data_IF_143677070043
#
_entry.id   IF_143677070043
#
_cell.length_a   1.000
_cell.length_b   1.000
_cell.length_c   1.000
_cell.angle_alpha   90.00
_cell.angle_beta   90.00
_cell.angle_gamma   90.00
#
_symmetry.space_group_name_H-M   'P 1'
#
loop_
_entity.id
_entity.type
_entity.pdbx_description
1 polymer ?
#
# COMPACT_ATOMS: atom_id res chain seq x y z
N UNK A 1 5.37 -28.90 -12.67
CA UNK A 1 6.25 -27.82 -12.99
C UNK A 1 5.78 -26.58 -12.14
N UNK A 2 7.18 -26.05 -11.84
CA UNK A 2 6.75 -25.30 -10.92
C UNK A 2 6.18 -23.78 -11.10
N UNK A 3 5.42 -23.51 -9.86
CA UNK A 3 4.14 -22.23 -10.05
C UNK A 3 5.02 -21.18 -10.04
N UNK A 4 5.20 -20.70 -11.40
CA UNK A 4 6.06 -19.07 -12.07
C UNK A 4 5.32 -18.00 -11.75
N UNK A 5 5.14 -17.48 -10.83
CA UNK A 5 5.05 -16.11 -11.08
C UNK A 5 4.54 -15.46 -9.45
N UNK A 6 6.08 -15.31 -8.19
CA UNK A 6 5.48 -14.41 -7.88
C UNK A 6 6.26 -13.01 -8.61
N UNK A 7 4.85 -12.18 -8.92
CA UNK A 7 4.97 -11.04 -8.78
C UNK A 7 5.55 -10.37 -7.51
N UNK A 8 6.27 -8.90 -7.44
CA UNK A 8 6.57 -8.79 -6.56
C UNK A 8 4.98 -8.08 -6.06
N UNK A 9 4.04 -8.68 -5.33
CA UNK A 9 3.39 -8.64 -4.16
C UNK A 9 3.25 -7.42 -3.70
N UNK A 10 3.13 -6.19 -4.28
CA UNK A 10 3.12 -5.09 -3.00
C UNK A 10 3.29 -5.25 -1.78
N UNK A 11 4.58 -4.94 -1.01
CA UNK A 11 4.35 -5.94 0.34
C UNK A 11 4.60 -4.95 0.92
N UNK A 12 4.62 -3.47 0.79
CA UNK A 12 4.26 -2.18 2.11
C UNK A 12 4.55 -1.12 1.18
N UNK A 13 2.96 -0.25 1.55
CA UNK A 13 3.64 1.24 1.64
C UNK A 13 4.81 2.36 2.06
N UNK A 14 4.95 1.04 3.19
CA UNK A 14 6.09 2.21 3.88
C UNK A 14 7.62 1.43 3.31
N UNK A 15 7.25 0.23 3.04
CA UNK A 15 8.63 -0.16 2.44
C UNK A 15 9.16 0.21 1.30
N UNK A 16 7.93 0.76 0.69
CA UNK A 16 8.35 1.31 -0.67
C UNK A 16 8.44 3.30 -0.33
N UNK A 17 8.26 3.53 0.28
CA UNK A 17 8.94 4.73 0.62
C UNK A 17 9.81 4.60 1.22
N UNK A 18 10.53 3.85 1.82
CA UNK A 18 11.74 3.89 2.63
C UNK A 18 12.72 3.13 1.72
N UNK A 19 12.30 2.65 0.36
CA UNK A 19 13.22 2.05 -0.63
C UNK A 19 13.41 3.17 -1.84
N UNK A 20 12.42 4.17 -1.89
CA UNK A 20 12.22 5.03 -2.18
C UNK A 20 12.10 4.28 -3.87
N UNK A 21 11.36 3.01 -3.61
CA UNK A 21 10.53 2.17 -4.89
C UNK A 21 9.23 3.13 -5.39
N UNK A 22 8.84 3.87 -4.79
CA UNK A 22 7.33 4.36 -4.95
C UNK A 22 7.53 4.67 -6.79
N UNK A 23 6.12 4.62 -7.17
CA UNK A 23 6.10 5.59 -8.49
C UNK A 23 5.69 6.76 -8.18
N UNK A 24 5.64 7.41 -8.98
CA UNK A 24 5.46 9.12 -9.12
C UNK A 24 3.98 9.29 -8.85
N UNK A 25 2.96 8.39 -9.49
CA UNK A 25 1.68 7.89 -9.06
C UNK A 25 1.34 7.70 -7.22
N UNK A 26 2.21 6.65 -6.94
CA UNK A 26 1.86 6.18 -5.38
C UNK A 26 2.70 7.11 -4.77
N UNK A 27 3.71 7.97 -4.98
CA UNK A 27 4.25 9.37 -4.08
C UNK A 27 3.04 10.61 -4.43
N UNK A 28 2.27 10.38 -5.41
CA UNK A 28 1.34 11.65 -5.75
C UNK A 28 0.28 11.53 -4.49
N UNK A 29 -0.01 10.12 -4.57
CA UNK A 29 -1.17 10.09 -3.80
C UNK A 29 -0.84 9.66 -1.80
N UNK A 30 0.23 9.52 -1.85
CA UNK A 30 0.80 9.76 -0.17
C UNK A 30 0.85 11.16 0.28
N UNK A 31 1.23 12.32 -1.62
CA UNK A 31 1.27 13.43 -1.11
C UNK A 31 -0.54 14.39 -0.91
N UNK A 32 -1.04 13.84 -1.75
CA UNK A 32 -2.21 14.31 -1.90
C UNK A 32 -2.94 13.92 -0.82
N UNK A 33 -3.00 12.77 0.10
CA UNK A 33 -2.99 12.01 1.82
C UNK A 33 -3.00 13.15 2.42
N UNK A 34 -1.82 14.13 2.61
CA UNK A 34 -1.12 14.55 3.57
C UNK A 34 -1.62 16.05 3.08
N UNK A 35 -1.60 16.76 2.09
CA UNK A 35 -2.55 17.83 1.56
C UNK A 35 -4.09 17.97 2.00
N UNK A 36 -4.90 16.84 1.99
CA UNK A 36 -6.54 16.58 2.49
C UNK A 36 -6.62 16.69 4.05
N UNK A 37 -5.28 16.58 4.57
CA UNK A 37 -5.17 16.30 5.95
C UNK A 37 -5.72 15.37 6.55
N UNK A 38 -5.73 14.38 5.63
CA UNK A 38 -6.12 12.45 6.22
C UNK A 38 -5.11 11.86 6.39
N UNK A 39 -3.62 12.72 6.11
CA UNK A 39 -2.33 11.99 7.40
C UNK A 39 -1.32 13.67 7.82
N UNK A 40 -0.57 13.36 9.11
CA UNK A 40 0.48 14.36 9.23
C UNK A 40 1.41 14.22 8.32
N UNK A 41 2.04 13.14 7.72
CA UNK A 41 3.02 13.01 7.19
C UNK A 41 2.88 11.82 6.02
N UNK A 42 3.58 12.04 4.88
CA UNK A 42 3.93 10.16 4.49
C UNK A 42 3.84 9.31 4.34
N UNK A 43 4.65 8.65 5.34
CA UNK A 43 5.04 7.91 6.69
C UNK A 43 4.11 7.35 7.19
N UNK A 44 2.81 8.10 7.35
CA UNK A 44 1.55 7.93 8.35
C UNK A 44 0.49 7.78 7.07
N UNK A 45 0.98 8.41 6.37
CA UNK A 45 -0.29 8.24 4.86
C UNK A 45 0.31 6.59 4.72
N UNK A 46 1.43 6.36 4.28
CA UNK A 46 1.51 4.97 3.80
C UNK A 46 1.38 3.74 5.13
N UNK A 47 1.53 3.83 6.17
CA UNK A 47 1.16 3.44 7.00
C UNK A 47 -0.69 2.81 6.85
N UNK A 48 -1.12 3.76 6.66
CA UNK A 48 -2.70 3.91 6.37
C UNK A 48 -3.01 2.97 5.43
N UNK A 49 -2.58 3.39 4.39
CA UNK A 49 -2.76 2.68 3.18
C UNK A 49 -2.23 0.94 3.11
N UNK A 50 -1.34 1.24 4.11
CA UNK A 50 -0.73 -0.65 4.51
C UNK A 50 -1.89 -1.27 5.19
N UNK A 51 -2.82 -0.55 6.19
CA UNK A 51 -3.52 -1.36 6.96
C UNK A 51 -5.12 -1.63 5.92
N UNK A 52 -5.54 -0.41 4.96
CA UNK A 52 -6.49 -0.24 4.29
C UNK A 52 -6.05 -1.45 3.32
N UNK A 53 -5.16 -1.81 2.68
CA UNK A 53 -5.21 -3.28 1.60
C UNK A 53 -5.03 -4.54 2.69
N UNK A 54 -4.43 -4.27 3.94
CA UNK A 54 -4.28 -5.48 4.50
C UNK A 54 -6.25 -5.52 5.00
N UNK A 55 -6.63 -4.71 5.08
CA UNK A 55 -8.06 -5.11 5.65
C UNK A 55 -9.18 -5.41 4.40
N UNK A 56 -8.59 -5.09 3.41
CA UNK A 56 -9.70 -5.31 2.56
C UNK A 56 -9.43 -7.06 1.92
N UNK A 57 -7.88 -7.13 1.75
CA UNK A 57 -7.70 -8.55 1.44
C UNK A 57 -8.53 -9.58 2.65
N UNK A 58 -8.12 -9.12 3.73
CA UNK A 58 -8.46 -9.74 4.85
C UNK A 58 -10.20 -10.00 5.20
N UNK A 59 -11.01 -9.30 4.29
CA UNK A 59 -12.32 -9.58 4.45
C UNK A 59 -12.96 -9.97 2.78
N UNK A 60 -12.18 -10.22 1.98
CA UNK A 60 -12.30 -10.99 0.58
C UNK A 60 -12.33 -12.37 0.90
N UNK A 61 -11.05 -13.10 1.98
CA UNK A 61 -10.80 -13.94 2.22
C UNK A 61 -12.10 -14.36 3.58
N UNK A 62 -12.93 -13.68 3.99
CA UNK A 62 -14.27 -14.25 4.95
C UNK A 62 -15.79 -14.53 4.28
N UNK A 63 -15.84 -14.22 2.57
CA UNK A 63 -16.54 -14.61 2.04
C UNK A 63 -16.53 -14.97 0.83
N UNK A 64 -15.48 -15.91 0.65
CA UNK A 64 -15.13 -17.21 -0.09
C UNK A 64 -16.48 -17.88 -0.22
N UNK A 65 -17.81 -17.50 -1.15
CA UNK A 65 -18.63 -18.69 -1.60
C UNK A 65 -18.03 -19.25 -2.53
#
# INVERSE_FOLDING_TARGET
MTQSQDAPQFVSWQIALRDETLTEEQMALLQEMVDEGQSETLERAAELLDFQDRFINATEHMYGF
#
